data_IF_326257069611
#
_entry.id   IF_326257069611
#
_cell.length_a   1.000
_cell.length_b   1.000
_cell.length_c   1.000
_cell.angle_alpha   90.00
_cell.angle_beta   90.00
_cell.angle_gamma   90.00
#
_symmetry.space_group_name_H-M   'P 1'
#
loop_
_entity.id
_entity.type
_entity.pdbx_description
1 polymer ?
#
# COMPACT_ATOMS: atom_id res chain seq x y z
N UNK A 1 11.74 9.10 4.05
CA UNK A 1 10.88 8.06 3.94
C UNK A 1 9.77 7.85 3.96
N UNK A 2 8.55 6.82 3.41
CA UNK A 2 7.21 7.24 3.66
C UNK A 2 6.82 7.19 4.84
N UNK A 3 7.66 6.64 5.74
CA UNK A 3 7.50 5.84 7.13
C UNK A 3 8.37 6.22 8.06
N UNK A 4 8.34 6.36 9.62
CA UNK A 4 9.11 6.79 10.35
C UNK A 4 9.99 5.32 10.30
N UNK A 5 9.06 4.17 9.96
CA UNK A 5 10.10 2.99 10.63
C UNK A 5 10.25 1.93 9.27
N UNK A 6 10.88 2.56 8.20
CA UNK A 6 11.13 2.30 7.05
C UNK A 6 11.27 0.93 6.67
N UNK A 7 11.99 0.12 7.75
CA UNK A 7 12.63 -1.28 7.46
C UNK A 7 11.34 -1.96 7.92
N UNK A 8 10.19 -1.39 8.62
CA UNK A 8 9.27 -2.30 8.94
C UNK A 8 7.82 -2.49 8.08
N UNK A 9 7.55 -3.70 7.51
CA UNK A 9 6.06 -4.00 6.81
C UNK A 9 4.83 -3.50 7.12
N UNK A 10 4.59 -2.27 7.62
CA UNK A 10 3.25 -2.43 8.33
C UNK A 10 2.19 -1.28 7.68
N UNK A 11 1.01 -0.97 8.23
CA UNK A 11 -0.04 0.39 7.49
C UNK A 11 0.07 1.51 7.80
N UNK A 12 1.72 1.26 7.97
CA UNK A 12 1.84 3.09 8.38
C UNK A 12 1.75 4.27 7.29
N UNK A 13 2.21 3.64 6.04
CA UNK A 13 2.40 4.23 4.76
C UNK A 13 0.87 5.04 4.64
N UNK A 14 -0.26 4.32 4.88
CA UNK A 14 -1.51 4.42 4.37
C UNK A 14 -2.29 5.50 5.47
N UNK A 15 -1.55 5.65 6.84
CA UNK A 15 -1.50 6.32 7.78
C UNK A 15 -0.91 7.85 7.84
N UNK A 16 0.18 7.58 7.52
CA UNK A 16 1.53 8.71 7.08
C UNK A 16 0.67 9.82 5.88
N UNK A 17 0.54 9.21 5.26
CA UNK A 17 0.61 10.02 3.67
C UNK A 17 -0.98 10.56 4.05
N UNK A 18 -2.07 10.10 4.73
CA UNK A 18 -3.24 10.91 4.58
C UNK A 18 -2.82 11.70 5.49
N UNK A 19 -2.36 11.79 6.58
CA UNK A 19 -2.26 12.73 7.91
C UNK A 19 -1.41 13.77 7.14
N UNK A 20 -0.03 13.70 7.00
CA UNK A 20 0.95 14.67 6.11
C UNK A 20 1.21 15.67 7.54
N UNK A 21 1.07 15.21 8.61
CA UNK A 21 1.90 15.37 9.78
C UNK A 21 3.08 16.09 10.10
N UNK A 22 3.83 15.01 9.17
CA UNK A 22 5.57 15.01 9.76
C UNK A 22 6.25 15.53 8.51
N UNK A 23 6.62 16.37 7.83
CA UNK A 23 7.11 16.87 6.92
C UNK A 23 8.81 16.70 6.59
N UNK A 24 9.63 15.85 7.63
CA UNK A 24 10.20 14.99 7.43
C UNK A 24 9.59 13.87 6.23
N UNK A 25 8.23 13.31 6.28
CA UNK A 25 7.89 12.05 5.32
C UNK A 25 7.55 12.79 3.95
N UNK A 26 7.67 11.50 3.01
CA UNK A 26 7.35 11.77 1.90
C UNK A 26 5.86 11.36 1.51
N UNK A 27 5.49 12.50 1.03
CA UNK A 27 4.36 12.24 -0.14
C UNK A 27 3.80 12.39 -1.61
N UNK A 28 4.11 11.53 -2.46
CA UNK A 28 4.55 11.94 -3.58
C UNK A 28 3.21 12.36 -4.40
N UNK A 29 3.05 12.82 -5.52
CA UNK A 29 1.89 13.08 -6.10
C UNK A 29 1.19 11.86 -6.07
N UNK A 30 1.44 10.94 -6.47
CA UNK A 30 0.81 9.42 -6.65
C UNK A 30 0.51 9.03 -5.94
N UNK A 31 0.88 9.10 -4.54
CA UNK A 31 0.49 8.74 -3.06
C UNK A 31 -0.63 9.43 -2.88
N UNK A 32 -0.76 10.71 -2.94
CA UNK A 32 -1.94 11.64 -2.88
C UNK A 32 -3.17 11.47 -3.44
N UNK A 33 -2.92 10.43 -4.47
CA UNK A 33 -3.88 10.49 -5.35
C UNK A 33 -4.83 9.34 -5.22
N UNK A 34 -4.25 8.58 -3.88
CA UNK A 34 -4.68 7.34 -3.38
C UNK A 34 -5.87 7.92 -2.59
N UNK A 35 -5.70 9.29 -1.94
CA UNK A 35 -6.96 9.66 -0.93
C UNK A 35 -7.89 10.47 -1.84
N UNK A 36 -7.35 11.18 -3.18
CA UNK A 36 -8.35 11.81 -4.18
C UNK A 36 -9.02 11.76 -4.81
N UNK A 37 -8.92 10.52 -5.64
CA UNK A 37 -9.78 9.58 -6.24
C UNK A 37 -10.86 8.73 -5.69
N UNK A 38 -11.84 8.81 -6.13
CA UNK A 38 -13.49 7.95 -5.10
C UNK A 38 -12.85 6.75 -5.50
N UNK A 39 -12.27 6.56 -6.36
CA UNK A 39 -12.29 4.77 -6.07
C UNK A 39 -11.44 3.77 -5.16
N UNK A 40 -9.79 4.72 -5.09
CA UNK A 40 -9.06 4.42 -5.12
C UNK A 40 -8.97 4.28 -2.93
N UNK A 41 -9.83 5.78 -2.42
CA UNK A 41 -10.12 6.25 -1.82
C UNK A 41 -10.65 5.15 -0.79
N UNK A 42 -11.17 4.46 -1.29
CA UNK A 42 -12.20 2.81 -0.50
C UNK A 42 -11.48 2.34 0.04
N UNK A 43 -10.21 1.92 -0.80
CA UNK A 43 -8.91 1.33 -0.20
C UNK A 43 -7.80 2.11 0.38
N UNK A 44 -7.65 2.95 0.30
CA UNK A 44 -6.73 3.83 0.80
C UNK A 44 -7.31 3.84 2.27
N UNK A 45 -8.49 4.27 2.60
CA UNK A 45 -8.88 4.55 4.11
C UNK A 45 -9.42 3.21 4.71
N UNK A 46 -9.58 2.52 4.02
CA UNK A 46 -9.53 0.74 4.81
C UNK A 46 -8.43 0.34 5.27
N UNK A 47 -7.61 0.61 4.27
CA UNK A 47 -5.67 0.28 4.82
C UNK A 47 -5.51 1.08 5.74
N UNK A 48 -5.83 2.31 5.83
CA UNK A 48 -5.22 3.05 6.93
C UNK A 48 -5.93 2.86 8.53
N UNK A 49 -7.27 1.92 8.51
CA UNK A 49 -7.94 1.63 9.55
C UNK A 49 -7.51 0.48 9.48
N UNK A 50 -7.47 -0.62 9.01
CA UNK A 50 -7.41 -2.11 9.57
C UNK A 50 -6.36 -2.38 8.61
N UNK A 51 -5.33 -2.71 9.50
CA UNK A 51 -3.67 -3.90 8.86
C UNK A 51 -4.04 -5.24 8.47
N UNK A 52 -4.99 -5.77 9.47
CA UNK A 52 -5.15 -7.69 8.66
C UNK A 52 -5.88 -7.15 7.46
N UNK A 53 -6.71 -6.34 7.17
CA UNK A 53 -6.84 -6.59 5.67
C UNK A 53 -5.91 -5.60 5.02
N UNK A 54 -5.22 -5.20 5.19
CA UNK A 54 -4.23 -4.83 4.17
C UNK A 54 -3.45 -5.84 3.95
N UNK A 55 -3.28 -6.45 5.01
CA UNK A 55 -1.80 -7.46 4.63
C UNK A 55 -2.81 -8.81 3.88
N UNK A 56 -3.59 -9.17 3.90
CA UNK A 56 -4.59 -9.82 3.23
C UNK A 56 -4.67 -9.19 2.05
N UNK A 57 -4.85 -8.59 1.81
CA UNK A 57 -5.18 -7.80 0.21
C UNK A 57 -3.24 -7.81 -0.46
N UNK A 58 -2.52 -7.41 0.73
CA UNK A 58 -1.47 -7.16 0.18
C UNK A 58 -0.94 -8.21 -0.81
N UNK A 59 -1.15 -9.37 0.24
CA UNK A 59 -0.75 -10.53 0.03
C UNK A 59 -0.94 -11.41 -1.27
N UNK A 60 -2.28 -11.24 -1.54
CA UNK A 60 -3.20 -11.73 -2.58
C UNK A 60 -2.98 -10.94 -3.92
N UNK A 61 -2.05 -9.70 -3.96
CA UNK A 61 -1.43 -8.86 -4.92
C UNK A 61 -0.92 -8.66 -5.21
N UNK A 62 0.30 -9.25 -4.66
CA UNK A 62 1.86 -9.17 -4.52
C UNK A 62 2.33 -10.24 -5.28
N UNK A 63 1.71 -11.96 -4.68
CA UNK A 63 1.42 -12.90 -5.46
C UNK A 63 1.29 -12.89 -6.85
N UNK A 64 -0.23 -12.30 -7.09
CA UNK A 64 -0.53 -11.90 -8.18
C UNK A 64 0.51 -11.21 -9.23
N UNK A 65 1.06 -10.26 -8.67
CA UNK A 65 2.17 -8.83 -9.74
C UNK A 65 3.63 -10.20 -10.13
N UNK A 66 4.07 -11.09 -8.76
CA UNK A 66 5.07 -11.69 -8.95
C UNK A 66 5.06 -12.80 -10.22
N UNK A 67 3.43 -13.22 -10.32
CA UNK A 67 3.89 -14.33 -11.34
C UNK A 67 3.00 -13.90 -12.79
N UNK A 68 3.02 -12.12 -12.86
CA UNK A 68 2.67 -11.90 -14.32
C UNK A 68 3.47 -11.78 -15.56
N UNK A 69 3.16 -12.70 -16.55
CA UNK A 69 4.12 -12.91 -16.97
C UNK A 69 5.19 -14.00 -17.12
N UNK A 70 4.99 -14.67 -16.29
CA UNK A 70 5.87 -15.68 -16.06
C UNK A 70 5.32 -16.84 -16.77
N UNK A 71 6.35 -18.05 -17.04
CA UNK A 71 5.98 -19.21 -17.82
C UNK A 71 6.77 -20.21 -16.41
N UNK A 72 5.67 -21.35 -16.22
CA UNK A 72 5.85 -22.25 -14.96
C UNK A 72 6.31 -23.67 -15.36
N UNK A 73 7.35 -24.42 -15.05
CA UNK A 73 7.93 -25.53 -15.46
C UNK A 73 7.59 -26.33 -13.90
N UNK A 74 7.01 -27.44 -13.49
CA UNK A 74 5.68 -27.30 -14.30
C UNK A 74 4.51 -26.95 -14.61
N UNK A 75 3.53 -26.80 -15.06
CA UNK A 75 3.16 -25.87 -15.59
C UNK A 75 1.91 -25.52 -13.85
N UNK A 76 1.51 -24.37 -13.42
CA UNK A 76 0.48 -24.23 -12.30
C UNK A 76 -0.72 -25.08 -12.49
#
# INVERSE_FOLDING_TARGET
SWTAQWLKFDNSYFKDIKEKKDEDLLVLPTDAALFDDPSFKVYAEKYAEDQEAFFKDYAEAHAKLSNLGAKFDPPE
#
